data_IF_901697056477
#
_entry.id   IF_901697056477
#
_cell.length_a   1.000
_cell.length_b   1.000
_cell.length_c   1.000
_cell.angle_alpha   90.00
_cell.angle_beta   90.00
_cell.angle_gamma   90.00
#
_symmetry.space_group_name_H-M   'P 1'
#
loop_
_entity.id
_entity.type
_entity.pdbx_description
1 polymer ?
#
# COMPACT_ATOMS: atom_id res chain seq x y z
N UNK A 1 17.81 24.08 12.87
CA UNK A 1 18.64 23.10 13.17
C UNK A 1 20.43 22.99 13.23
N UNK A 2 21.04 22.59 14.21
CA UNK A 2 22.36 23.01 13.70
C UNK A 2 22.80 21.31 13.20
N UNK A 3 24.05 21.66 12.64
CA UNK A 3 24.37 20.56 11.63
C UNK A 3 25.01 19.08 12.23
N UNK A 4 25.62 19.74 13.62
CA UNK A 4 25.96 18.36 14.54
C UNK A 4 24.61 17.85 15.47
N UNK A 5 23.42 18.57 15.63
CA UNK A 5 22.11 17.87 16.20
C UNK A 5 21.83 17.02 15.03
N UNK A 6 21.81 17.00 14.03
CA UNK A 6 21.25 16.49 12.62
C UNK A 6 21.97 15.14 12.59
N UNK A 7 23.46 15.02 12.51
CA UNK A 7 24.43 14.05 12.43
C UNK A 7 23.78 13.06 13.95
N UNK A 8 23.71 13.54 14.58
CA UNK A 8 23.33 12.97 16.05
C UNK A 8 22.06 11.88 16.40
N UNK A 9 21.40 12.57 15.50
CA UNK A 9 19.79 12.26 15.40
C UNK A 9 20.10 10.99 14.31
N UNK A 10 20.36 11.37 13.28
CA UNK A 10 20.80 10.19 12.34
C UNK A 10 21.45 8.89 12.79
N UNK A 11 22.75 9.54 13.83
CA UNK A 11 23.35 7.98 14.72
C UNK A 11 22.73 7.42 15.15
N UNK A 12 21.49 8.14 16.01
CA UNK A 12 20.70 7.45 17.03
C UNK A 12 19.54 6.33 16.22
N UNK A 13 19.37 7.41 15.21
CA UNK A 13 18.11 6.67 14.24
C UNK A 13 18.62 5.56 13.50
N UNK A 14 19.69 4.97 13.34
CA UNK A 14 20.61 4.20 12.61
C UNK A 14 21.07 3.13 13.64
N UNK A 15 21.15 3.42 14.79
CA UNK A 15 21.50 2.76 15.78
C UNK A 15 19.97 1.83 16.58
N UNK A 16 19.05 2.56 16.70
CA UNK A 16 17.93 1.91 17.33
C UNK A 16 17.05 1.20 16.17
N UNK A 17 17.38 1.72 14.95
CA UNK A 17 16.66 0.60 13.67
C UNK A 17 17.27 -0.89 13.42
N UNK A 18 18.79 -0.71 13.63
CA UNK A 18 19.42 -1.75 14.04
C UNK A 18 19.20 -3.00 15.59
N UNK A 19 19.15 -2.41 16.26
CA UNK A 19 18.57 -2.81 17.49
C UNK A 19 17.10 -3.14 17.32
N UNK A 20 16.16 -2.51 16.99
CA UNK A 20 14.71 -2.68 16.69
C UNK A 20 14.59 -4.23 15.67
N UNK A 21 15.68 -4.46 14.45
CA UNK A 21 15.80 -5.22 13.87
C UNK A 21 14.76 -4.64 12.67
N UNK A 22 14.42 -3.36 12.36
CA UNK A 22 13.61 -3.05 11.67
C UNK A 22 13.43 -3.46 10.01
N UNK A 23 15.07 -4.37 9.37
CA UNK A 23 15.13 -5.15 8.03
C UNK A 23 14.68 -6.51 8.56
N UNK A 24 14.41 -6.87 9.32
CA UNK A 24 13.71 -7.90 9.39
C UNK A 24 11.90 -7.84 9.74
N UNK A 25 11.55 -6.51 10.45
CA UNK A 25 10.28 -6.54 10.43
C UNK A 25 9.63 -5.70 8.91
N UNK A 26 10.56 -5.19 8.18
CA UNK A 26 10.54 -4.85 6.62
C UNK A 26 10.35 -6.03 5.66
N UNK A 27 11.18 -7.01 6.06
CA UNK A 27 11.24 -7.92 5.07
C UNK A 27 9.85 -9.12 5.34
N UNK A 28 9.70 -8.79 6.29
CA UNK A 28 8.16 -9.76 6.98
C UNK A 28 7.31 -8.85 6.20
N UNK A 29 7.38 -7.14 6.69
CA UNK A 29 6.13 -6.63 6.18
C UNK A 29 6.00 -6.95 4.50
N UNK A 30 6.99 -6.85 3.97
CA UNK A 30 7.10 -7.16 2.10
C UNK A 30 6.24 -8.35 1.77
N UNK A 31 6.79 -9.46 2.78
CA UNK A 31 6.26 -10.67 2.11
C UNK A 31 4.67 -10.78 2.41
N UNK A 32 4.07 -10.46 3.65
CA UNK A 32 2.40 -10.42 3.89
C UNK A 32 2.38 -9.33 2.90
N UNK A 33 2.68 -8.12 2.64
CA UNK A 33 2.08 -7.37 1.79
C UNK A 33 1.80 -7.94 0.18
N UNK A 34 2.82 -8.86 -0.36
CA UNK A 34 2.90 -9.55 -1.46
C UNK A 34 1.84 -10.38 -1.47
N UNK A 35 1.58 -10.93 -0.83
CA UNK A 35 0.53 -12.46 -0.79
C UNK A 35 -0.61 -11.53 -0.02
N UNK A 36 -0.75 -10.36 -0.17
CA UNK A 36 -2.49 -10.10 0.77
C UNK A 36 -2.64 -8.82 -0.74
N UNK A 37 -2.00 -8.57 -1.04
CA UNK A 37 -2.30 -7.80 -2.33
C UNK A 37 -3.42 -7.65 -2.81
N UNK A 38 -3.81 -9.43 -3.66
CA UNK A 38 -4.70 -9.84 -4.48
C UNK A 38 -6.09 -9.96 -3.49
N UNK A 39 -6.09 -10.11 -2.29
CA UNK A 39 -7.44 -10.17 -1.30
C UNK A 39 -7.31 -8.74 -0.81
N UNK A 40 -6.68 -7.24 -0.97
CA UNK A 40 -7.18 -6.24 -0.50
C UNK A 40 -7.74 -5.82 -1.54
N UNK A 41 -7.01 -5.77 -3.23
CA UNK A 41 -7.44 -5.51 -4.48
C UNK A 41 -8.89 -5.75 -4.38
N UNK A 42 -9.35 -7.43 -4.10
CA UNK A 42 -10.46 -7.78 -4.39
C UNK A 42 -11.47 -7.21 -3.94
N UNK A 43 -11.69 -6.68 -2.15
CA UNK A 43 -12.02 -5.32 -1.68
C UNK A 43 -12.14 -4.45 -2.16
N UNK A 44 -11.14 -3.77 -2.54
CA UNK A 44 -11.53 -2.44 -3.14
C UNK A 44 -12.23 -2.39 -4.18
N UNK A 45 -11.86 -3.70 -5.35
CA UNK A 45 -12.58 -3.41 -6.71
C UNK A 45 -14.36 -3.40 -6.42
N UNK A 46 -14.52 -4.97 -5.72
CA UNK A 46 -15.84 -4.70 -5.04
C UNK A 46 -16.56 -3.60 -4.42
N UNK A 47 -16.17 -2.94 -3.66
CA UNK A 47 -16.32 -1.85 -2.49
C UNK A 47 -16.68 -1.10 -3.84
N UNK A 48 -15.42 -0.21 -4.91
CA UNK A 48 -15.79 0.69 -5.59
C UNK A 48 -16.48 0.17 -6.62
N UNK A 49 -16.79 -0.89 -7.46
CA UNK A 49 -17.76 -1.57 -8.49
C UNK A 49 -18.97 -1.25 -7.84
N UNK A 50 -19.00 -1.58 -6.72
CA UNK A 50 -20.60 -1.81 -6.33
C UNK A 50 -21.29 0.37 -6.46
N UNK A 51 -20.23 1.04 -6.45
CA UNK A 51 -20.68 1.90 -6.81
C UNK A 51 -20.29 2.88 -8.38
N UNK A 52 -19.38 2.24 -8.87
CA UNK A 52 -19.22 3.26 -10.25
C UNK A 52 -19.05 2.24 -11.38
N UNK A 53 -19.09 0.63 -10.80
CA UNK A 53 -19.11 -0.74 -11.74
C UNK A 53 -18.35 -1.06 -11.42
N UNK A 54 -18.09 -2.65 -11.61
CA UNK A 54 -16.64 -3.24 -11.53
C UNK A 54 -15.69 -3.46 -12.41
N UNK A 55 -16.15 -2.92 -13.97
CA UNK A 55 -14.83 -2.92 -14.92
C UNK A 55 -14.56 -1.07 -14.59
N UNK A 56 -14.98 -0.50 -14.50
CA UNK A 56 -14.79 0.88 -14.45
C UNK A 56 -13.75 0.74 -12.73
N UNK A 57 -14.04 0.33 -11.82
CA UNK A 57 -13.48 0.14 -10.73
C UNK A 57 -11.81 -0.51 -10.44
N UNK A 58 -11.99 -1.60 -11.31
CA UNK A 58 -10.83 -2.24 -11.93
C UNK A 58 -9.96 -1.82 -12.66
N UNK A 59 -10.46 -1.41 -13.41
CA UNK A 59 -9.76 -0.60 -14.40
C UNK A 59 -8.70 0.61 -13.67
N UNK A 60 -9.60 1.24 -12.84
CA UNK A 60 -8.87 2.79 -12.06
C UNK A 60 -8.24 2.12 -10.89
N UNK A 61 -8.05 1.21 -10.74
CA UNK A 61 -7.47 0.21 -9.49
C UNK A 61 -5.87 -0.30 -9.79
N UNK A 62 -5.86 -0.56 -11.24
CA UNK A 62 -4.89 -1.30 -12.30
C UNK A 62 -3.84 0.00 -12.65
N UNK A 63 -4.42 1.47 -12.80
CA UNK A 63 -3.82 2.91 -13.68
C UNK A 63 -2.80 3.36 -12.32
N UNK A 64 -4.23 3.11 -11.01
CA UNK A 64 -3.88 3.76 -9.89
C UNK A 64 -1.97 2.43 -9.33
N UNK A 65 -1.97 1.60 -9.73
CA UNK A 65 -0.71 0.48 -9.35
C UNK A 65 0.00 0.53 -10.31
N UNK A 66 -0.16 1.08 -11.65
CA UNK A 66 0.92 1.39 -12.82
C UNK A 66 1.84 2.87 -12.20
N UNK A 67 0.44 3.74 -11.69
CA UNK A 67 1.40 4.61 -10.94
C UNK A 67 2.27 4.82 -9.87
N UNK A 68 2.10 3.76 -8.80
CA UNK A 68 2.62 3.07 -7.70
C UNK A 68 3.54 2.46 -8.43
N UNK A 69 3.44 1.37 -8.81
CA UNK A 69 4.62 0.26 -9.36
C UNK A 69 5.87 0.53 -10.66
N UNK A 70 4.70 1.15 -11.58
CA UNK A 70 5.08 0.90 -13.01
C UNK A 70 4.35 -0.26 -13.42
N UNK A 71 4.02 0.19 -14.96
CA UNK A 71 3.35 -0.95 -15.75
C UNK A 71 4.21 -2.27 -15.69
N UNK A 72 5.00 -3.02 -15.32
CA UNK A 72 5.31 -3.83 -15.43
C UNK A 72 4.73 -4.83 -13.59
N UNK A 73 5.12 -4.04 -13.10
CA UNK A 73 4.74 -4.38 -11.62
C UNK A 73 3.27 -4.68 -11.29
N UNK A 74 2.29 -3.37 -12.41
CA UNK A 74 0.75 -3.70 -12.64
C UNK A 74 0.43 -4.46 -12.85
N UNK A 75 1.01 -4.79 -13.96
CA UNK A 75 0.43 -6.46 -14.96
C UNK A 75 0.25 -7.21 -14.56
N UNK A 76 1.68 -7.58 -13.73
CA UNK A 76 1.58 -9.09 -12.89
C UNK A 76 0.46 -9.08 -11.98
N UNK A 77 -0.05 -8.24 -11.36
CA UNK A 77 -1.27 -8.24 -10.35
C UNK A 77 -2.06 -7.95 -11.03
N UNK A 78 -2.66 -7.39 -12.00
CA UNK A 78 -4.23 -7.67 -13.33
C UNK A 78 -3.98 -8.57 -13.29
N UNK A 79 -3.15 -9.59 -14.18
CA UNK A 79 -3.55 -10.38 -14.49
C UNK A 79 -3.88 -11.65 -13.20
N UNK A 80 -3.09 -11.74 -11.97
CA UNK A 80 -3.57 -12.28 -10.74
C UNK A 80 -5.17 -11.59 -10.53
N UNK A 81 -5.84 -10.58 -10.49
CA UNK A 81 -6.75 -10.49 -10.17
C UNK A 81 -7.39 -10.59 -11.48
N UNK A 82 -7.60 -10.72 -12.30
CA UNK A 82 -8.51 -11.49 -13.24
C UNK A 82 -8.58 -12.86 -13.47
N UNK A 83 -7.48 -13.77 -12.87
CA UNK A 83 -7.97 -15.12 -12.93
C UNK A 83 -8.74 -15.46 -11.92
N UNK A 84 -9.08 -14.88 -10.67
CA UNK A 84 -10.07 -14.82 -9.86
C UNK A 84 -11.75 -14.51 -9.74
N UNK A 85 -11.58 -13.48 -10.61
CA UNK A 85 -13.29 -12.92 -10.73
C UNK A 85 -13.51 -13.72 -11.60
N UNK A 86 -14.45 -15.03 -10.83
CA UNK A 86 -15.23 -15.99 -11.72
C UNK A 86 -16.72 -16.03 -10.92
N UNK A 87 -17.46 -15.46 -11.39
CA UNK A 87 -18.91 -15.36 -11.19
C UNK A 87 -18.98 -16.64 -10.30
N UNK A 88 -19.49 -17.05 -9.03
CA UNK A 88 -19.50 -17.76 -8.47
C UNK A 88 -21.12 -17.70 -8.09
N UNK A 89 -21.74 -18.60 -8.41
CA UNK A 89 -23.35 -18.83 -8.25
C UNK A 89 -24.36 -18.98 -6.97
N UNK A 90 -23.44 -19.05 -5.93
CA UNK A 90 -23.88 -19.50 -4.70
C UNK A 90 -23.33 -18.24 -3.44
N UNK A 91 -24.87 -17.60 -2.77
CA UNK A 91 -25.20 -16.73 -2.17
C UNK A 91 -23.82 -17.11 -0.86
N UNK A 92 -23.53 -18.19 -0.59
CA UNK A 92 -22.85 -18.93 0.74
C UNK A 92 -21.45 -18.91 0.42
N UNK A 93 -20.99 -19.05 -1.07
CA UNK A 93 -19.82 -19.16 -1.57
C UNK A 93 -19.13 -17.65 -1.55
N UNK A 94 -20.16 -16.51 -1.60
CA UNK A 94 -20.05 -14.99 -1.89
C UNK A 94 -19.38 -15.13 -0.06
N UNK A 95 -20.46 -14.93 0.97
CA UNK A 95 -20.01 -14.81 2.06
C UNK A 95 -18.49 -15.44 2.60
N UNK A 96 -18.35 -16.61 2.36
CA UNK A 96 -17.34 -17.39 2.91
C UNK A 96 -16.28 -16.09 2.40
N UNK A 97 -16.14 -15.83 0.88
CA UNK A 97 -15.16 -15.73 -0.08
C UNK A 97 -14.93 -14.29 0.44
N UNK A 98 -16.10 -13.57 0.83
CA UNK A 98 -15.90 -12.26 1.51
C UNK A 98 -14.93 -12.12 2.57
N UNK A 99 -15.65 -13.13 4.02
CA UNK A 99 -14.82 -13.29 5.22
C UNK A 99 -13.58 -13.63 4.96
N UNK A 100 -13.25 -14.84 4.18
CA UNK A 100 -11.55 -15.08 4.16
C UNK A 100 -10.91 -13.95 3.29
N UNK A 101 -11.69 -13.12 2.42
CA UNK A 101 -10.26 -11.74 2.01
C UNK A 101 -10.65 -11.17 3.03
N UNK A 102 -11.17 -10.94 4.07
CA UNK A 102 -11.05 -9.63 4.70
C UNK A 102 -10.62 -10.47 6.10
N UNK A 103 -10.37 -11.50 6.33
CA UNK A 103 -9.76 -12.29 6.98
C UNK A 103 -7.97 -12.30 6.65
N UNK A 104 -7.73 -12.47 5.39
CA UNK A 104 -6.39 -12.08 4.69
C UNK A 104 -5.91 -11.00 4.90
N UNK A 105 -6.84 -9.85 4.46
CA UNK A 105 -6.68 -8.32 4.37
C UNK A 105 -6.20 -7.69 6.00
N UNK A 106 -7.18 -8.68 6.84
CA UNK A 106 -6.90 -7.97 8.27
C UNK A 106 -5.79 -8.17 8.83
N UNK A 107 -5.05 -9.51 8.91
CA UNK A 107 -3.88 -9.90 8.94
C UNK A 107 -2.45 -9.16 8.91
N UNK A 108 -2.36 -8.55 7.60
CA UNK A 108 -1.22 -7.99 6.91
C UNK A 108 -1.69 -6.42 8.39
N UNK A 109 -2.66 -5.54 8.36
CA UNK A 109 -2.51 -4.45 9.48
C UNK A 109 -2.66 -5.06 10.42
N UNK A 110 -2.53 -6.07 11.23
CA UNK A 110 -1.99 -6.63 12.48
C UNK A 110 -0.93 -6.62 12.81
N UNK A 111 -0.52 -7.15 10.99
CA UNK A 111 1.55 -7.34 11.21
C UNK A 111 2.19 -5.82 11.46
N UNK A 112 1.74 -5.36 10.48
CA UNK A 112 2.20 -3.69 10.37
C UNK A 112 1.96 -3.34 11.82
N UNK A 113 1.04 -3.00 12.19
CA UNK A 113 0.48 -2.58 13.62
C UNK A 113 1.57 -3.07 14.60
N UNK A 114 1.61 -4.61 14.47
CA UNK A 114 2.90 -5.59 15.50
C UNK A 114 4.71 -4.84 15.27
N UNK A 115 4.24 -4.38 14.31
CA UNK A 115 5.95 -4.20 13.66
C UNK A 115 6.24 -2.66 13.67
N UNK A 116 5.11 -1.76 13.79
CA UNK A 116 5.26 -0.33 14.04
C UNK A 116 5.36 -0.49 15.60
N UNK A 117 4.02 -1.25 16.91
CA UNK A 117 4.50 -1.23 18.76
C UNK A 117 6.05 -1.52 18.80
N UNK A 118 7.12 -2.59 17.90
CA UNK A 118 7.74 -2.59 18.20
C UNK A 118 8.92 -1.60 18.17
N UNK A 119 8.61 -0.91 17.17
CA UNK A 119 9.18 0.39 16.70
C UNK A 119 9.44 1.19 18.10
N UNK A 120 7.99 1.76 17.91
CA UNK A 120 7.79 2.45 19.19
C UNK A 120 7.79 1.99 20.41
N UNK A 121 8.36 0.93 20.60
CA UNK A 121 8.55 0.12 21.99
C UNK A 121 7.63 -0.27 23.09
N UNK A 122 6.02 -0.04 22.24
CA UNK A 122 4.88 -0.61 23.09
C UNK A 122 5.37 -1.86 23.55
N UNK A 123 5.06 -1.56 25.04
CA UNK A 123 4.57 -3.08 26.25
C UNK A 123 3.74 -3.36 26.00
N UNK A 124 3.98 -4.85 25.03
CA UNK A 124 2.81 -6.05 24.81
C UNK A 124 1.94 -6.10 26.42
N UNK A 125 1.13 -5.28 26.72
CA UNK A 125 0.46 -5.75 28.48
C UNK A 125 0.00 -7.73 28.10
N UNK A 126 0.31 -8.39 28.70
CA UNK A 126 0.04 -9.80 28.87
C UNK A 126 -1.13 -9.93 29.63
N UNK A 127 -2.32 -10.61 28.66
CA UNK A 127 -3.49 -10.72 29.73
C UNK A 127 -4.88 -10.38 28.85
N UNK A 128 -5.07 -9.27 27.38
CA UNK A 128 -6.14 -8.78 26.97
C UNK A 128 -6.86 -10.13 25.99
N UNK A 129 -6.39 -11.13 25.32
CA UNK A 129 -6.09 -12.29 24.25
C UNK A 129 -7.59 -12.05 23.24
N UNK A 130 -8.26 -12.15 24.09
CA UNK A 130 -9.92 -12.22 22.87
C UNK A 130 -9.91 -10.72 22.73
N UNK A 131 -10.00 -9.86 23.89
CA UNK A 131 -10.55 -7.94 23.64
C UNK A 131 -9.85 -7.35 22.69
N UNK A 132 -8.53 -7.92 22.92
CA UNK A 132 -7.17 -7.19 22.32
C UNK A 132 -7.11 -7.40 20.33
N UNK A 133 -7.61 -8.99 20.61
CA UNK A 133 -7.57 -9.68 19.06
C UNK A 133 -8.59 -8.99 18.09
N UNK A 134 -9.98 -8.89 18.91
CA UNK A 134 -10.96 -8.47 18.31
C UNK A 134 -10.94 -6.90 18.20
N UNK A 135 -10.58 -6.14 19.14
CA UNK A 135 -10.02 -4.67 18.82
C UNK A 135 -8.89 -4.18 17.80
N UNK A 136 -8.21 -5.36 17.76
CA UNK A 136 -7.11 -5.17 16.89
C UNK A 136 -7.43 -5.61 15.28
N UNK A 137 -9.42 -6.31 15.34
CA UNK A 137 -9.04 -6.63 13.56
C UNK A 137 -10.13 -5.74 13.37
N UNK A 138 -10.76 -5.02 14.81
CA UNK A 138 -11.79 -3.78 14.17
C UNK A 138 -10.62 -2.65 13.15
N UNK A 139 -9.69 -2.45 14.18
CA UNK A 139 -8.66 -1.33 13.68
C UNK A 139 -8.58 -1.89 12.40
N UNK A 140 -7.78 -3.02 11.98
CA UNK A 140 -7.05 -3.52 10.75
C UNK A 140 -8.51 -3.42 9.62
N UNK A 141 -10.08 -3.82 9.89
CA UNK A 141 -11.15 -3.19 9.42
C UNK A 141 -10.97 -1.29 8.65
N UNK A 142 -11.17 -0.63 9.88
CA UNK A 142 -11.14 0.28 9.79
C UNK A 142 -10.13 0.97 8.28
N UNK A 143 -8.89 0.38 8.61
CA UNK A 143 -7.96 1.08 7.70
C UNK A 143 -7.86 0.09 6.44
N UNK A 144 -8.16 -0.78 6.46
CA UNK A 144 -8.56 -1.55 5.18
C UNK A 144 -9.26 -0.52 4.42
N UNK A 145 -10.86 0.29 5.34
CA UNK A 145 -11.96 1.30 4.74
C UNK A 145 -11.42 2.80 4.14
N UNK A 146 -10.27 2.85 5.52
CA UNK A 146 -9.50 4.70 5.03
C UNK A 146 -8.43 4.23 4.12
N UNK A 147 -7.97 2.85 3.74
CA UNK A 147 -7.08 2.74 2.43
C UNK A 147 -8.01 2.94 1.48
N UNK A 148 -8.85 2.05 1.52
CA UNK A 148 -9.97 1.91 0.39
C UNK A 148 -10.62 3.53 -0.18
N UNK A 149 -11.11 3.86 0.73
CA UNK A 149 -11.69 5.21 0.76
C UNK A 149 -10.46 6.28 0.26
N UNK A 150 -9.35 6.51 0.92
CA UNK A 150 -8.23 7.10 -0.14
C UNK A 150 -7.62 6.72 -1.22
N UNK A 151 -7.85 6.06 -1.77
CA UNK A 151 -8.15 4.95 -3.48
C UNK A 151 -9.10 5.37 -4.39
N UNK A 152 -10.28 5.64 -3.51
CA UNK A 152 -11.55 6.26 -4.16
C UNK A 152 -11.24 7.73 -4.39
N UNK A 153 -10.93 8.32 -3.27
CA UNK A 153 -10.73 9.90 -3.50
C UNK A 153 -9.66 10.35 -4.34
N UNK A 154 -8.76 9.64 -4.39
CA UNK A 154 -7.66 9.75 -5.19
C UNK A 154 -8.42 9.28 -6.58
N UNK A 155 -9.28 8.68 -6.87
CA UNK A 155 -9.47 8.26 -8.16
C UNK A 155 -10.22 9.27 -8.44
N UNK A 156 -11.31 10.02 -7.58
CA UNK A 156 -12.07 11.40 -7.91
C UNK A 156 -11.81 12.18 -8.37
N UNK A 157 -10.23 12.63 -7.41
CA UNK A 157 -9.25 14.00 -7.72
C UNK A 157 -9.27 13.80 -8.37
N UNK A 158 -8.47 12.85 -9.13
CA UNK A 158 -7.89 12.34 -10.34
C UNK A 158 -8.89 12.84 -11.54
N UNK A 159 -9.56 12.43 -11.30
CA UNK A 159 -10.63 12.14 -12.33
C UNK A 159 -10.87 13.64 -12.72
N UNK A 160 -11.14 14.25 -11.61
CA UNK A 160 -11.64 15.89 -11.46
C UNK A 160 -10.49 16.70 -12.03
N UNK A 161 -9.52 16.69 -11.79
CA UNK A 161 -7.86 17.08 -12.26
C UNK A 161 -7.40 17.04 -13.61
N UNK A 162 -8.04 15.77 -14.40
CA UNK A 162 -8.22 15.29 -15.88
C UNK A 162 -9.30 16.36 -16.58
N UNK A 163 -10.18 16.24 -15.74
CA UNK A 163 -11.37 17.07 -16.57
C UNK A 163 -11.33 18.62 -16.72
N UNK A 164 -10.77 19.08 -15.26
CA UNK A 164 -10.32 20.79 -15.16
C UNK A 164 -9.06 20.89 -16.25
N UNK A 165 -8.19 19.92 -16.53
CA UNK A 165 -7.26 20.23 -17.23
C UNK A 165 -7.55 20.39 -19.07
N UNK A 166 -8.69 19.59 -18.98
CA UNK A 166 -8.95 19.31 -20.28
C UNK A 166 -9.45 20.62 -20.54
N UNK A 167 -10.86 21.10 -19.66
CA UNK A 167 -11.43 22.43 -19.91
C UNK A 167 -10.34 23.76 -19.68
N UNK A 168 -9.16 23.66 -19.12
CA UNK A 168 -8.30 24.40 -18.61
C UNK A 168 -7.77 24.75 -20.05
N UNK A 169 -6.89 23.69 -20.33
CA UNK A 169 -6.04 23.52 -21.86
C UNK A 169 -7.30 24.12 -22.94
N UNK A 170 -8.11 24.22 -23.16
CA UNK A 170 -8.80 24.93 -24.52
C UNK A 170 -8.97 26.17 -24.32
N UNK A 171 -8.80 27.05 -22.98
CA UNK A 171 -8.94 28.25 -22.62
C UNK A 171 -7.25 28.92 -22.25
N UNK A 172 -6.58 28.06 -21.62
CA UNK A 172 -4.87 28.88 -21.27
C UNK A 172 -4.47 27.44 -21.48
N UNK A 173 -3.12 27.50 -22.29
CA UNK A 173 -2.52 26.29 -22.54
C UNK A 173 -1.60 26.42 -21.65
N UNK A 174 -1.81 25.38 -20.29
CA UNK A 174 -1.08 25.01 -19.06
C UNK A 174 0.49 24.48 -19.60
N UNK A 175 1.83 24.66 -19.32
CA UNK A 175 2.75 24.08 -19.93
C UNK A 175 2.65 22.72 -18.91
N UNK A 176 3.37 21.64 -19.55
CA UNK A 176 2.82 20.26 -19.05
C UNK A 176 3.91 19.76 -18.26
N UNK A 177 4.73 21.12 -17.94
CA UNK A 177 5.29 21.02 -16.04
C UNK A 177 4.67 21.31 -15.22
N UNK A 178 4.10 22.06 -15.70
CA UNK A 178 2.86 22.53 -14.48
C UNK A 178 1.85 21.67 -13.73
N UNK A 179 1.04 20.80 -14.86
CA UNK A 179 0.33 19.81 -14.63
C UNK A 179 1.34 18.78 -14.00
N UNK A 180 1.92 18.05 -14.90
CA UNK A 180 3.01 17.17 -14.00
C UNK A 180 3.06 18.00 -12.62
N UNK A 181 3.82 19.20 -12.27
CA UNK A 181 3.84 19.31 -10.72
C UNK A 181 2.35 19.50 -10.02
N UNK A 182 1.63 19.55 -10.76
CA UNK A 182 0.27 19.84 -9.35
C UNK A 182 -0.13 17.99 -9.22
N UNK A 183 -0.34 17.01 -10.47
CA UNK A 183 -0.39 15.69 -10.00
C UNK A 183 0.63 14.98 -9.00
N UNK A 184 1.93 15.40 -9.47
CA UNK A 184 2.90 14.96 -8.46
C UNK A 184 2.66 15.31 -6.68
N UNK A 185 2.07 16.50 -7.05
CA UNK A 185 2.33 16.99 -5.27
C UNK A 185 1.00 17.20 -4.78
N UNK A 186 -0.28 16.60 -5.47
CA UNK A 186 -1.53 15.67 -4.57
C UNK A 186 -1.06 14.57 -4.52
N UNK A 187 -0.44 13.73 -5.79
CA UNK A 187 -0.24 12.25 -5.23
C UNK A 187 1.07 12.29 -3.96
N UNK A 188 1.34 13.42 -3.61
CA UNK A 188 2.44 13.12 -2.62
C UNK A 188 1.55 13.85 -1.47
N UNK A 189 0.52 14.35 -1.20
CA UNK A 189 -0.02 14.55 -0.35
C UNK A 189 -1.16 13.69 0.37
N UNK A 190 -1.46 12.68 -0.89
CA UNK A 190 -2.34 11.76 -0.60
C UNK A 190 -1.55 10.75 0.15
N UNK A 191 -0.18 10.28 -0.27
CA UNK A 191 0.73 9.32 0.25
C UNK A 191 1.01 9.95 1.59
N UNK A 192 1.26 11.04 1.58
CA UNK A 192 1.63 11.96 3.42
C UNK A 192 0.67 11.38 4.70
N UNK A 193 -0.68 11.76 3.96
CA UNK A 193 -1.98 11.61 4.57
C UNK A 193 -1.98 10.04 4.62
N UNK A 194 -1.78 9.28 4.44
CA UNK A 194 -2.13 7.80 4.03
C UNK A 194 -0.97 7.64 5.43
N UNK A 195 0.58 7.10 4.98
CA UNK A 195 1.40 7.17 6.27
C UNK A 195 1.24 7.85 7.41
N UNK A 196 0.77 9.31 7.51
CA UNK A 196 0.08 9.57 8.61
C UNK A 196 -0.83 9.26 9.33
N UNK A 197 -1.98 8.52 8.61
CA UNK A 197 -3.46 7.61 9.37
C UNK A 197 -2.75 6.42 9.84
N UNK A 198 -1.92 5.65 8.94
CA UNK A 198 -1.09 4.55 9.79
C UNK A 198 -0.04 4.69 10.90
N UNK A 199 0.60 5.79 10.94
CA UNK A 199 1.19 5.90 12.19
C UNK A 199 0.79 6.68 13.21
N UNK A 200 -0.50 6.98 13.25
CA UNK A 200 -1.42 7.65 14.19
C UNK A 200 -2.26 6.47 14.67
N UNK A 201 -3.26 5.81 13.69
CA UNK A 201 -4.56 5.20 14.27
C UNK A 201 -3.92 3.70 14.59
N UNK A 202 -2.51 3.08 13.87
CA UNK A 202 -1.74 1.55 13.87
C UNK A 202 -1.53 1.53 15.41
N UNK A 203 -0.61 2.28 15.66
CA UNK A 203 0.13 2.07 16.67
C UNK A 203 -0.77 2.21 18.21
N UNK A 204 -0.23 1.41 19.04
CA UNK A 204 -1.06 1.41 20.77
C UNK A 204 -0.53 2.51 21.55
N UNK A 205 0.22 4.04 20.87
CA UNK A 205 0.64 4.44 21.49
C UNK A 205 0.55 6.10 21.00
N UNK A 206 0.43 7.17 21.94
CA UNK A 206 -0.12 8.55 21.61
C UNK A 206 0.92 9.13 21.15
N UNK A 207 0.97 9.27 19.93
CA UNK A 207 2.10 10.10 18.95
C UNK A 207 1.21 11.38 18.86
N UNK A 208 2.43 12.24 18.81
CA UNK A 208 2.08 13.62 18.50
C UNK A 208 1.92 14.09 16.91
N UNK A 209 1.36 14.91 16.99
CA UNK A 209 0.84 15.15 15.27
C UNK A 209 1.56 16.36 14.46
N UNK A 210 2.84 16.97 15.46
CA UNK A 210 4.35 17.11 15.04
C UNK A 210 5.19 15.99 14.29
N UNK A 211 4.71 14.85 15.33
CA UNK A 211 6.08 14.24 14.54
C UNK A 211 5.80 12.99 13.73
N UNK A 212 4.02 12.63 13.55
CA UNK A 212 3.41 12.10 12.83
C UNK A 212 3.80 12.90 11.51
N UNK A 213 3.90 14.05 11.36
CA UNK A 213 3.51 14.95 10.36
C UNK A 213 4.87 15.14 9.15
N UNK A 214 6.32 15.00 10.56
CA UNK A 214 7.48 15.24 9.97
C UNK A 214 8.06 13.28 9.86
N UNK A 215 7.10 13.06 10.20
CA UNK A 215 7.32 10.90 10.02
C UNK A 215 7.22 10.83 8.12
N UNK A 216 5.25 11.10 8.24
CA UNK A 216 5.34 10.69 6.91
C UNK A 216 5.60 11.50 5.56
N UNK A 217 6.15 12.75 6.26
CA UNK A 217 6.43 13.70 5.13
C UNK A 217 7.86 12.38 4.76
N UNK A 218 8.88 12.37 5.74
CA UNK A 218 9.98 11.97 5.38
C UNK A 218 9.36 10.37 4.56
N UNK A 219 8.52 9.71 5.25
CA UNK A 219 8.22 8.40 4.77
C UNK A 219 7.52 8.74 3.26
N UNK A 220 6.94 9.40 3.00
CA UNK A 220 6.36 9.72 1.57
C UNK A 220 7.60 10.20 0.93
N UNK A 221 8.44 11.44 0.72
CA UNK A 221 9.92 11.37 0.15
C UNK A 221 10.91 9.45 -0.50
N UNK A 222 10.55 9.01 0.75
CA UNK A 222 11.15 7.63 0.46
C UNK A 222 10.77 6.79 -0.17
N UNK A 223 9.17 6.81 0.27
CA UNK A 223 8.62 5.61 -0.76
C UNK A 223 8.36 6.05 -2.51
N UNK A 224 8.23 7.73 -2.29
CA UNK A 224 8.40 8.49 -4.26
C UNK A 224 9.81 7.61 -4.57
N UNK A 225 10.81 7.93 -3.88
CA UNK A 225 12.23 7.34 -4.17
C UNK A 225 12.50 6.22 -4.63
N UNK A 226 12.07 5.19 -3.70
CA UNK A 226 11.90 3.73 -3.52
C UNK A 226 10.77 3.36 -5.11
N UNK A 227 9.81 3.42 -5.43
CA UNK A 227 9.10 3.52 -6.27
C UNK A 227 9.95 3.58 -7.39
N UNK A 228 10.28 4.72 -7.26
CA UNK A 228 10.97 5.22 -9.10
C UNK A 228 12.25 4.38 -8.42
N UNK A 229 12.82 4.16 -7.86
CA UNK A 229 14.46 2.86 -8.41
C UNK A 229 13.61 1.40 -8.41
N UNK A 230 12.23 1.00 -8.10
CA UNK A 230 11.86 0.05 -8.40
C UNK A 230 11.21 -0.28 -9.88
N UNK A 231 10.62 0.73 -10.04
CA UNK A 231 10.23 0.85 -11.69
C UNK A 231 11.02 1.04 -12.60
N UNK A 232 12.22 1.78 -12.34
CA UNK A 232 13.61 2.11 -13.14
C UNK A 232 14.54 0.56 -13.13
N UNK A 233 14.53 -0.23 -12.03
CA UNK A 233 15.17 -1.73 -11.63
C UNK A 233 14.05 -2.61 -12.53
N UNK A 234 12.72 -2.51 -12.23
CA UNK A 234 11.51 -3.40 -13.43
C UNK A 234 11.98 -3.36 -14.89
N UNK A 235 11.93 -1.83 -15.09
CA UNK A 235 11.55 -1.25 -16.38
C UNK A 235 13.07 -1.67 -17.49
N UNK A 236 14.26 -2.17 -16.71
CA UNK A 236 15.44 -2.45 -17.59
C UNK A 236 15.46 -4.07 -17.27
N UNK A 237 15.05 -4.71 -15.79
CA UNK A 237 15.45 -5.69 -16.29
C UNK A 237 14.34 -6.91 -16.92
N UNK A 238 14.61 -7.76 -17.77
CA UNK A 238 13.64 -8.66 -18.54
C UNK A 238 13.24 -9.17 -16.73
N UNK A 239 11.92 -8.63 -16.56
CA UNK A 239 11.42 -9.43 -15.17
C UNK A 239 11.02 -10.83 -15.71
N UNK A 240 10.69 -10.96 -17.13
CA UNK A 240 10.26 -12.20 -17.98
C UNK A 240 11.29 -12.93 -17.66
N UNK A 241 12.29 -12.50 -17.75
CA UNK A 241 13.78 -13.64 -17.98
C UNK A 241 14.03 -14.31 -16.28
N UNK A 242 14.30 -13.54 -15.22
CA UNK A 242 14.10 -13.93 -13.43
C UNK A 242 13.06 -14.67 -13.30
N UNK A 243 11.86 -14.39 -13.54
CA UNK A 243 11.01 -14.95 -13.02
C UNK A 243 10.30 -16.60 -13.51
N UNK A 244 11.07 -16.54 -14.94
CA UNK A 244 10.79 -17.47 -15.97
C UNK A 244 12.04 -18.59 -15.76
N UNK A 245 13.27 -18.14 -15.10
CA UNK A 245 14.03 -19.06 -14.69
C UNK A 245 13.83 -19.39 -13.53
N UNK A 246 13.76 -18.46 -12.35
CA UNK A 246 13.36 -18.86 -10.85
C UNK A 246 11.68 -20.45 -11.07
N UNK A 247 10.97 -19.97 -12.04
CA UNK A 247 9.80 -20.88 -12.04
C UNK A 247 10.08 -22.29 -12.63
N UNK A 248 11.12 -22.13 -14.14
CA UNK A 248 11.66 -23.22 -14.13
C UNK A 248 12.61 -24.19 -13.43
N UNK A 249 13.16 -23.63 -12.15
CA UNK A 249 13.72 -24.18 -10.93
C UNK A 249 12.84 -24.67 -10.08
N UNK A 250 11.55 -24.42 -9.98
CA UNK A 250 10.54 -24.87 -9.14
C UNK A 250 9.87 -26.43 -9.79
N UNK A 251 9.35 -25.86 -11.41
CA UNK A 251 9.26 -27.35 -11.94
C UNK A 251 9.82 -28.01 -12.36
N UNK A 252 11.31 -27.98 -11.76
CA UNK A 252 12.23 -29.03 -11.82
C UNK A 252 12.69 -29.88 -10.72
N UNK A 253 12.10 -29.15 -9.53
CA UNK A 253 12.00 -29.66 -8.52
C UNK A 253 11.00 -30.17 -7.73
N UNK A 254 10.00 -29.88 -8.63
CA UNK A 254 8.22 -30.69 -8.86
C UNK A 254 8.20 -31.93 -10.26
N UNK A 255 8.86 -31.72 -10.99
CA UNK A 255 8.90 -32.05 -11.95
C UNK A 255 10.24 -33.80 -12.13
N UNK A 256 10.72 -33.73 -10.50
CA UNK A 256 11.63 -34.96 -10.87
C UNK A 256 10.76 -36.34 -9.27
N UNK A 257 9.83 -36.06 -9.07
CA UNK A 257 9.15 -37.19 -9.16
C UNK A 257 8.42 -38.07 -9.58
#
# INVERSE_FOLDING_TARGET
MNLATVKSLLKETITEWQKDKVPILAAALAYYMVFSLAPLLMIVIAVAGSIVGEAVAQKEVIEQLETLMGEQGASVIANAIQSQFQPSSSIITTIIGVVTLLFAATTIFAQLKESLNIIWHVEVRPGQGIWEFIRSRILSVIMVLIVGLLLLMSLGISSFLAGMSDWLDKVVSIPSLLRSLIDNGVSFILITILFGQIYRILPDVKIAWSDVAVGSGITAILFIIGRTLISFYLGRATVASAYGAASSFVVLLLGSS
#
